data_IF_792808705979
#
_entry.id   IF_792808705979
#
_cell.length_a   1.000
_cell.length_b   1.000
_cell.length_c   1.000
_cell.angle_alpha   90.00
_cell.angle_beta   90.00
_cell.angle_gamma   90.00
#
_symmetry.space_group_name_H-M   'P 1'
#
loop_
_entity.id
_entity.type
_entity.pdbx_description
1 polymer ?
#
# COMPACT_ATOMS: atom_id res chain seq x y z
N UNK A 1 -1.74 -15.05 8.75
CA UNK A 1 -1.47 -13.93 7.84
C UNK A 1 -2.93 -13.55 7.09
N UNK A 2 -4.20 -14.36 6.92
CA UNK A 2 -5.54 -14.26 6.33
C UNK A 2 -5.80 -12.67 7.33
N UNK A 3 -5.70 -12.72 8.98
CA UNK A 3 -6.30 -11.89 9.74
C UNK A 3 -5.64 -10.41 9.68
N UNK A 4 -4.17 -10.76 9.31
CA UNK A 4 -3.52 -9.24 9.50
C UNK A 4 -4.03 -8.82 8.15
N UNK A 5 -4.09 -9.22 6.84
CA UNK A 5 -4.85 -8.64 5.33
C UNK A 5 -5.93 -8.05 5.94
N UNK A 6 -7.02 -9.30 6.51
CA UNK A 6 -8.25 -8.43 6.51
C UNK A 6 -8.05 -7.21 7.28
N UNK A 7 -7.34 -7.00 8.33
CA UNK A 7 -7.57 -6.03 9.39
C UNK A 7 -6.66 -4.43 8.45
N UNK A 8 -6.11 -5.07 7.45
CA UNK A 8 -5.23 -3.78 6.55
C UNK A 8 -6.70 -3.25 5.33
N UNK A 9 -7.06 -4.28 5.42
CA UNK A 9 -7.90 -4.17 4.13
C UNK A 9 -9.42 -2.81 4.91
N UNK A 10 -9.84 -3.29 5.78
CA UNK A 10 -10.61 -3.02 6.91
C UNK A 10 -10.23 -1.99 7.03
N UNK A 11 -9.00 -1.11 7.31
CA UNK A 11 -8.73 0.39 6.74
C UNK A 11 -8.61 1.02 5.98
N UNK A 12 -9.22 0.14 4.36
CA UNK A 12 -9.50 1.19 2.96
C UNK A 12 -7.82 0.87 2.29
N UNK A 13 -6.91 -0.03 2.41
CA UNK A 13 -5.45 0.15 2.66
C UNK A 13 -5.59 -1.26 1.38
N UNK A 14 -4.69 -1.60 0.40
CA UNK A 14 -4.20 -3.13 -0.29
C UNK A 14 -3.40 -3.50 0.84
N UNK A 15 -3.84 -4.28 1.04
CA UNK A 15 -3.00 -5.57 1.38
C UNK A 15 -2.30 -6.73 0.62
N UNK A 16 -0.54 -6.61 0.43
CA UNK A 16 -0.06 -7.32 -0.88
C UNK A 16 0.80 -8.23 0.01
N UNK A 17 0.72 -9.78 -0.04
CA UNK A 17 1.11 -10.70 0.73
C UNK A 17 2.33 -11.02 0.06
N UNK A 18 3.44 -11.56 0.70
CA UNK A 18 4.38 -12.64 -0.02
C UNK A 18 3.99 -13.59 -0.63
N UNK A 19 3.18 -14.41 -1.93
CA UNK A 19 2.57 -15.32 -2.35
C UNK A 19 4.25 -16.32 -2.60
N UNK A 20 4.50 -17.26 -2.75
CA UNK A 20 5.42 -18.23 -2.91
C UNK A 20 5.14 -18.06 -4.84
N UNK A 21 6.21 -17.10 -5.34
CA UNK A 21 6.59 -17.12 -6.41
C UNK A 21 7.40 -18.38 -7.66
N UNK A 22 6.32 -19.20 -7.86
CA UNK A 22 6.65 -20.05 -8.25
C UNK A 22 7.94 -19.33 -9.25
N UNK A 23 9.12 -20.47 -9.65
CA UNK A 23 9.92 -20.48 -10.48
C UNK A 23 10.94 -19.17 -10.65
N UNK A 24 10.82 -18.06 -9.69
CA UNK A 24 11.28 -16.82 -10.02
C UNK A 24 12.50 -16.52 -8.47
N UNK A 25 13.51 -15.76 -8.58
CA UNK A 25 14.45 -15.66 -7.44
C UNK A 25 13.34 -15.12 -6.51
N UNK A 26 13.18 -15.45 -4.83
CA UNK A 26 12.23 -15.09 -4.51
C UNK A 26 12.91 -13.91 -3.88
N UNK A 27 14.10 -13.43 -3.69
CA UNK A 27 14.57 -12.03 -3.45
C UNK A 27 13.81 -10.70 -3.59
N UNK A 28 14.81 -10.68 -6.10
CA UNK A 28 14.16 -9.54 -6.19
C UNK A 28 12.56 -9.53 -6.62
N UNK A 29 11.43 -10.54 -6.43
CA UNK A 29 10.77 -10.11 -6.71
C UNK A 29 9.55 -9.57 -5.46
N UNK A 30 10.49 -10.21 -4.77
CA UNK A 30 9.88 -9.69 -3.03
C UNK A 30 10.68 -8.11 -2.70
N UNK A 31 11.93 -7.40 -3.11
CA UNK A 31 12.14 -6.62 -2.74
C UNK A 31 11.32 -5.11 -4.06
N UNK A 32 10.73 -6.21 -5.26
CA UNK A 32 9.99 -5.22 -5.91
C UNK A 32 8.64 -4.44 -5.58
N UNK A 33 7.73 -6.15 -4.54
CA UNK A 33 6.85 -5.35 -3.90
C UNK A 33 6.69 -4.96 -2.61
N UNK A 34 7.91 -4.72 -1.97
CA UNK A 34 8.32 -3.69 -0.94
C UNK A 34 8.73 -2.49 -1.82
N UNK A 35 9.46 -2.00 -2.77
CA UNK A 35 9.85 -0.87 -3.35
C UNK A 35 8.10 -0.29 -3.60
N UNK A 36 7.33 -1.34 -4.21
CA UNK A 36 5.65 -0.89 -4.51
C UNK A 36 4.96 -0.30 -3.64
N UNK A 37 4.79 -1.20 -2.56
CA UNK A 37 4.31 -0.43 -0.92
C UNK A 37 4.61 0.74 -0.25
N UNK A 38 3.41 0.77 0.45
CA UNK A 38 3.84 2.22 1.12
C UNK A 38 4.68 2.14 2.61
N UNK A 39 3.78 0.85 2.80
CA UNK A 39 4.36 0.41 4.44
C UNK A 39 5.03 -1.05 4.63
N UNK A 40 5.38 -1.85 5.16
CA UNK A 40 5.58 -3.30 5.64
C UNK A 40 5.18 -3.82 7.20
N UNK A 41 4.29 -4.33 6.89
CA UNK A 41 3.99 -5.18 8.44
C UNK A 41 5.19 -6.33 8.03
N UNK A 42 5.38 -6.79 8.77
CA UNK A 42 6.22 -8.46 9.10
C UNK A 42 5.94 -9.21 10.00
N UNK A 43 5.69 -10.32 9.89
CA UNK A 43 5.78 -11.69 10.51
C UNK A 43 6.59 -12.10 11.50
N UNK A 44 6.74 -12.12 12.54
CA UNK A 44 8.02 -12.99 13.21
C UNK A 44 7.74 -14.07 14.27
N UNK A 45 7.50 -15.11 13.34
CA UNK A 45 7.11 -16.44 14.48
C UNK A 45 8.44 -16.87 14.43
N UNK A 46 7.91 -18.20 15.60
CA UNK A 46 9.50 -19.20 15.61
C UNK A 46 9.76 -20.15 14.47
N UNK A 47 10.90 -20.29 14.30
CA UNK A 47 11.18 -21.13 13.20
C UNK A 47 12.01 -22.15 13.86
N UNK A 48 13.51 -21.75 14.72
CA UNK A 48 14.51 -22.52 14.91
C UNK A 48 14.75 -21.80 16.67
N UNK A 49 15.32 -23.01 17.17
CA UNK A 49 15.86 -22.53 19.03
C UNK A 49 16.63 -21.30 18.34
N UNK A 50 17.03 -20.65 19.30
CA UNK A 50 17.93 -19.47 19.54
C UNK A 50 19.35 -20.08 20.30
N UNK A 51 20.20 -20.32 19.71
CA UNK A 51 21.66 -20.94 20.64
C UNK A 51 22.04 -20.46 21.43
N UNK A 52 22.09 -19.00 21.34
CA UNK A 52 22.85 -18.46 22.68
C UNK A 52 21.47 -17.74 23.91
N UNK A 53 19.84 -17.91 23.33
CA UNK A 53 19.34 -17.54 24.36
C UNK A 53 18.48 -18.99 24.62
N UNK A 54 18.72 -19.52 25.95
CA UNK A 54 17.31 -20.69 26.23
C UNK A 54 16.00 -20.21 26.27
N UNK A 55 15.50 -21.07 25.40
CA UNK A 55 13.97 -21.01 25.94
C UNK A 55 13.37 -19.72 24.64
N UNK A 56 13.70 -19.41 23.93
CA UNK A 56 13.95 -18.37 22.76
C UNK A 56 14.19 -18.98 21.29
N UNK A 57 13.30 -18.33 20.67
CA UNK A 57 13.55 -18.61 19.00
C UNK A 57 13.72 -17.75 18.11
N UNK A 58 14.52 -18.20 17.26
CA UNK A 58 14.75 -16.90 15.92
C UNK A 58 13.85 -16.91 14.90
N UNK A 59 13.50 -16.07 14.25
CA UNK A 59 12.64 -15.97 13.21
C UNK A 59 13.68 -16.21 12.03
N UNK A 60 12.65 -16.56 10.72
CA UNK A 60 13.34 -17.07 9.26
C UNK A 60 14.54 -15.42 9.17
N UNK A 61 15.31 -15.56 8.63
CA UNK A 61 16.18 -14.54 7.89
C UNK A 61 15.64 -13.78 6.78
N UNK A 62 14.79 -14.45 6.33
CA UNK A 62 13.96 -13.34 4.92
C UNK A 62 13.05 -12.71 5.35
N UNK A 63 12.32 -12.55 6.79
CA UNK A 63 11.79 -11.54 7.24
C UNK A 63 12.42 -10.41 7.46
N UNK A 64 14.19 -10.87 8.39
CA UNK A 64 15.07 -9.68 9.14
C UNK A 64 15.30 -9.16 7.89
N UNK A 65 15.54 -9.50 6.76
CA UNK A 65 16.22 -8.94 5.58
C UNK A 65 15.03 -8.18 4.88
N UNK A 66 13.67 -7.98 4.91
CA UNK A 66 12.58 -7.76 4.31
C UNK A 66 12.68 -5.74 5.03
N UNK A 67 12.64 -6.29 6.43
CA UNK A 67 12.80 -5.39 7.17
C UNK A 67 14.00 -4.10 6.88
N UNK A 68 15.06 -4.45 6.73
CA UNK A 68 15.79 -3.87 6.60
C UNK A 68 16.01 -3.24 4.92
N UNK A 69 15.99 -4.32 4.43
CA UNK A 69 15.66 -3.53 2.72
C UNK A 69 14.05 -2.62 2.69
N UNK A 70 13.18 -2.63 3.46
CA UNK A 70 11.96 -1.80 2.93
C UNK A 70 12.89 -0.22 3.93
N UNK A 71 13.64 -0.36 5.15
CA UNK A 71 14.16 0.72 5.93
C UNK A 71 15.01 1.46 4.59
N UNK A 72 15.95 0.93 4.23
CA UNK A 72 16.96 1.46 3.15
C UNK A 72 16.80 1.63 2.32
N UNK A 73 15.62 1.28 1.46
CA UNK A 73 15.47 2.01 0.07
C UNK A 73 15.24 3.07 0.26
N UNK A 74 15.06 3.97 -0.74
CA UNK A 74 14.87 5.53 -0.95
C UNK A 74 13.72 6.11 -1.66
N UNK A 75 12.46 6.64 -0.93
CA UNK A 75 12.05 6.85 0.41
C UNK A 75 12.25 5.96 1.48
N UNK A 76 12.66 5.98 2.71
CA UNK A 76 12.77 5.26 3.39
C UNK A 76 11.22 4.70 3.66
N UNK A 77 10.73 3.48 4.15
CA UNK A 77 9.43 2.75 4.17
C UNK A 77 8.89 2.91 5.24
N UNK A 78 7.95 2.90 5.80
CA UNK A 78 7.31 2.59 7.42
C UNK A 78 7.54 1.61 7.44
N UNK A 79 7.74 0.39 8.28
CA UNK A 79 8.06 -1.02 9.02
C UNK A 79 7.17 -1.11 9.77
N UNK A 80 7.03 -2.14 10.44
CA UNK A 80 6.77 -2.54 11.96
C UNK A 80 6.89 -3.70 11.89
N UNK A 81 7.37 -4.95 13.11
CA UNK A 81 7.53 -6.25 13.20
C UNK A 81 5.99 -6.33 14.40
N UNK A 82 5.36 -7.51 13.75
CA UNK A 82 4.47 -8.55 14.69
C UNK A 82 5.29 -9.81 15.14
N UNK A 83 5.97 -9.38 16.57
CA UNK A 83 6.77 -10.62 17.17
C UNK A 83 6.09 -11.43 18.13
N UNK A 84 6.69 -13.28 17.81
CA UNK A 84 6.00 -13.57 18.68
C UNK A 84 6.69 -13.59 19.88
N UNK A 85 5.98 -13.48 21.08
CA UNK A 85 6.61 -13.11 22.60
C UNK A 85 8.17 -14.35 22.27
N UNK A 86 7.70 -15.60 22.12
CA UNK A 86 9.14 -16.78 21.77
C UNK A 86 10.15 -16.61 21.44
N UNK A 87 10.18 -15.15 20.41
CA UNK A 87 11.27 -15.03 19.08
C UNK A 87 12.07 -13.95 19.74
N UNK A 88 13.28 -13.93 19.46
CA UNK A 88 14.28 -13.13 19.93
C UNK A 88 14.78 -12.41 18.72
N UNK A 89 14.61 -10.99 18.88
CA UNK A 89 15.09 -9.79 17.42
C UNK A 89 16.26 -9.52 18.54
N UNK A 90 17.00 -9.66 17.41
CA UNK A 90 18.69 -9.33 17.37
C UNK A 90 19.53 -8.61 16.48
N UNK A 91 20.37 -7.60 17.18
CA UNK A 91 20.83 -6.88 15.73
C UNK A 91 19.97 -5.80 15.40
N UNK A 92 20.33 -4.83 14.26
CA UNK A 92 19.63 -4.14 13.55
C UNK A 92 18.00 -3.98 13.72
N UNK A 93 17.44 -5.04 14.03
CA UNK A 93 15.69 -5.17 13.99
C UNK A 93 15.70 -4.88 15.19
N UNK A 94 16.44 -4.57 16.34
CA UNK A 94 16.15 -4.61 17.69
C UNK A 94 15.33 -2.98 17.50
N UNK A 95 15.92 -2.21 16.83
CA UNK A 95 15.26 -0.46 16.52
C UNK A 95 14.17 -0.51 15.81
N UNK A 96 13.51 -1.73 15.07
CA UNK A 96 12.23 -1.58 14.40
C UNK A 96 11.01 -1.37 15.37
N UNK A 97 10.25 -0.58 14.89
CA UNK A 97 8.88 -0.96 15.74
C UNK A 97 8.63 -1.97 15.70
N UNK A 98 7.75 -2.09 17.09
CA UNK A 98 7.37 -3.87 17.51
C UNK A 98 6.48 -3.59 18.14
N UNK A 99 5.72 -5.01 17.76
CA UNK A 99 4.43 -5.35 19.13
C UNK A 99 4.66 -7.11 19.36
N UNK A 100 4.93 -7.13 20.40
CA UNK A 100 5.11 -8.37 20.53
C UNK A 100 3.31 -8.52 20.93
N UNK A 101 3.19 -10.45 20.67
CA UNK A 101 1.87 -10.93 20.52
C UNK A 101 2.72 -12.48 21.33
N UNK A 102 1.19 -12.85 21.74
CA UNK A 102 0.98 -14.37 22.15
C UNK A 102 -0.07 -15.35 21.26
N UNK A 103 0.26 -15.61 21.17
CA UNK A 103 -0.47 -16.74 20.05
C UNK A 103 -2.22 -17.41 20.61
N UNK A 104 -2.02 -17.09 21.87
CA UNK A 104 -3.22 -17.56 22.53
C UNK A 104 -3.80 -15.96 22.89
N UNK A 105 -3.50 -14.93 22.76
CA UNK A 105 -4.22 -13.18 22.95
C UNK A 105 -3.70 -12.60 21.84
N UNK A 106 -4.23 -12.81 21.15
CA UNK A 106 -4.05 -12.08 19.62
C UNK A 106 -4.53 -10.61 19.94
N UNK A 107 -5.86 -10.27 20.50
CA UNK A 107 -6.39 -9.46 20.79
C UNK A 107 -5.92 -7.76 20.77
N UNK A 108 -5.02 -8.05 22.11
CA UNK A 108 -4.20 -6.81 22.12
C UNK A 108 -3.19 -6.16 21.01
N UNK A 109 -2.29 -7.22 20.68
CA UNK A 109 -1.49 -7.16 19.65
C UNK A 109 -2.19 -6.69 17.65
N UNK A 110 -3.54 -6.97 17.65
CA UNK A 110 -4.13 -6.40 16.82
C UNK A 110 -4.80 -4.87 16.82
N UNK A 111 -5.28 -4.54 18.11
CA UNK A 111 -5.37 -3.09 18.31
C UNK A 111 -4.06 -2.30 18.12
N UNK A 112 -3.36 -2.46 18.54
CA UNK A 112 -2.30 -1.69 18.26
C UNK A 112 -1.83 -1.45 16.78
N UNK A 113 -1.76 -2.94 16.09
CA UNK A 113 -1.80 -3.05 14.81
C UNK A 113 -2.97 -1.55 14.01
N UNK A 114 -3.75 -2.21 14.49
CA UNK A 114 -4.63 -0.99 13.83
C UNK A 114 -4.69 0.42 14.37
N UNK A 115 -4.15 0.87 15.22
CA UNK A 115 -3.34 1.99 15.49
C UNK A 115 -2.75 2.23 14.62
N UNK A 116 -1.49 1.43 14.83
CA UNK A 116 -0.35 1.79 13.63
C UNK A 116 -0.60 2.12 12.40
N UNK A 117 -1.74 1.41 11.46
CA UNK A 117 -2.11 1.47 10.44
C UNK A 117 -2.89 2.59 10.27
N UNK A 118 -3.81 2.81 11.49
CA UNK A 118 -4.55 4.27 10.86
C UNK A 118 -4.15 5.09 11.17
N UNK A 119 -2.54 5.24 11.76
CA UNK A 119 -1.45 6.26 11.74
C UNK A 119 -0.73 6.80 10.31
N UNK A 120 -0.82 5.68 10.13
CA UNK A 120 0.20 5.27 8.71
C UNK A 120 -0.59 6.00 7.18
N UNK A 121 -2.00 5.28 7.36
CA UNK A 121 -2.76 6.07 6.50
C UNK A 121 -2.83 7.24 6.17
N UNK A 122 -2.70 8.09 7.76
CA UNK A 122 -2.44 9.24 7.30
C UNK A 122 -1.41 10.15 6.65
N UNK A 123 -0.48 9.44 6.83
CA UNK A 123 1.04 9.74 6.25
C UNK A 123 1.23 9.47 4.76
N UNK A 124 1.05 8.01 4.30
CA UNK A 124 0.75 8.00 3.30
C UNK A 124 -0.37 7.80 1.80
N UNK A 125 -1.82 7.52 3.02
CA UNK A 125 -3.16 8.28 2.32
C UNK A 125 -3.43 6.92 2.11
N UNK A 126 -4.81 7.02 1.97
CA UNK A 126 -5.35 5.60 1.58
C UNK A 126 -6.09 5.20 0.14
N UNK A 127 -6.49 4.85 -0.07
CA UNK A 127 -7.36 4.26 -1.50
C UNK A 127 -8.70 5.30 -1.55
N UNK A 128 -8.43 6.18 -2.80
CA UNK A 128 -9.34 6.81 -3.13
C UNK A 128 -10.26 6.38 -4.42
N UNK A 129 -11.68 6.17 -4.61
CA UNK A 129 -12.66 6.18 -5.14
C UNK A 129 -12.96 6.78 -5.73
N UNK A 130 -12.76 7.62 -7.42
CA UNK A 130 -13.10 8.98 -7.61
C UNK A 130 -14.11 9.15 -8.98
N UNK A 131 -14.83 9.29 -8.51
CA UNK A 131 -15.86 9.44 -10.13
C UNK A 131 -15.78 10.14 -10.70
N UNK A 132 -15.22 9.47 -12.24
CA UNK A 132 -14.46 10.03 -13.85
C UNK A 132 -16.14 10.93 -14.07
N UNK A 133 -15.88 12.02 -14.69
CA UNK A 133 -17.20 12.72 -15.00
C UNK A 133 -16.47 13.26 -16.68
N UNK A 134 -17.30 14.02 -17.45
CA UNK A 134 -18.74 13.69 -18.18
C UNK A 134 -19.17 11.92 -18.30
N UNK A 135 -20.00 11.40 -17.49
CA UNK A 135 -20.49 10.00 -17.61
C UNK A 135 -20.82 9.72 -19.28
N UNK A 136 -20.82 10.50 -19.97
CA UNK A 136 -20.39 10.54 -21.50
C UNK A 136 -19.43 9.54 -21.90
N UNK A 137 -18.43 9.85 -21.02
CA UNK A 137 -17.08 9.06 -21.14
C UNK A 137 -17.24 7.22 -20.38
N UNK A 138 -18.20 7.47 -19.88
CA UNK A 138 -18.79 5.76 -19.25
C UNK A 138 -18.62 4.92 -20.70
N UNK A 139 -19.43 5.40 -21.47
CA UNK A 139 -19.79 4.89 -22.81
C UNK A 139 -18.31 4.37 -23.74
N UNK A 140 -17.30 5.00 -23.64
CA UNK A 140 -15.72 5.25 -24.34
C UNK A 140 -15.25 4.37 -23.25
N UNK A 141 -15.26 4.45 -21.79
CA UNK A 141 -14.53 3.77 -20.96
C UNK A 141 -14.70 1.98 -20.76
N UNK A 142 -15.79 1.47 -21.21
CA UNK A 142 -16.59 0.31 -21.34
C UNK A 142 -16.08 0.10 -22.37
N UNK A 143 -16.31 0.54 -23.79
CA UNK A 143 -15.73 0.12 -24.89
C UNK A 143 -14.16 -0.66 -24.94
N UNK A 144 -13.53 0.13 -24.68
CA UNK A 144 -12.35 0.13 -24.94
C UNK A 144 -11.33 -0.14 -23.67
N UNK A 145 -12.45 -0.66 -22.77
CA UNK A 145 -11.58 -1.00 -21.44
C UNK A 145 -9.89 -1.14 -21.49
N UNK A 146 -9.54 -2.33 -22.45
CA UNK A 146 -8.33 -2.96 -22.37
C UNK A 146 -7.57 -2.45 -22.82
N UNK A 147 -7.72 -1.08 -23.50
CA UNK A 147 -6.70 -0.28 -24.11
C UNK A 147 -6.20 1.34 -23.32
N UNK A 148 -7.55 1.26 -21.86
CA UNK A 148 -7.03 2.32 -21.24
C UNK A 148 -5.60 2.58 -20.37
N UNK A 149 -5.09 3.82 -20.73
CA UNK A 149 -4.52 4.26 -19.98
C UNK A 149 -4.95 4.97 -18.84
N UNK A 150 -5.13 5.08 -17.60
CA UNK A 150 -5.31 5.84 -16.78
C UNK A 150 -3.85 6.21 -15.48
N UNK A 151 -3.59 7.45 -15.12
CA UNK A 151 -2.67 7.99 -14.71
C UNK A 151 -3.55 9.34 -13.67
N UNK A 152 -2.58 9.43 -12.45
CA UNK A 152 -2.80 10.40 -11.70
C UNK A 152 -1.64 10.81 -10.71
N UNK A 153 -1.67 12.08 -10.47
CA UNK A 153 -1.24 12.94 -9.77
C UNK A 153 -1.62 13.88 -8.46
N UNK A 154 -0.49 13.16 -7.14
CA UNK A 154 -0.79 13.78 -6.29
C UNK A 154 -0.48 15.53 -5.92
N UNK A 155 -0.87 16.16 -5.60
CA UNK A 155 -0.01 17.48 -5.14
C UNK A 155 0.06 17.99 -3.60
N UNK A 156 0.77 18.39 -2.70
CA UNK A 156 -0.20 19.12 -1.83
C UNK A 156 -0.87 19.98 -1.92
N UNK A 157 -1.89 20.18 -1.58
CA UNK A 157 -2.69 21.45 -1.34
C UNK A 157 -2.44 23.01 -0.46
N UNK A 158 -1.80 22.72 0.36
CA UNK A 158 -1.28 23.73 0.82
C UNK A 158 -0.20 24.75 0.49
N UNK A 159 0.91 23.88 -0.65
CA UNK A 159 2.59 24.68 -1.00
C UNK A 159 2.41 23.85 -2.76
N UNK A 160 1.40 23.22 -3.28
CA UNK A 160 1.66 23.06 -4.34
C UNK A 160 2.57 21.69 -5.02
N UNK A 161 3.35 21.18 -4.04
CA UNK A 161 4.72 20.41 -3.65
C UNK A 161 3.93 18.93 -4.25
N UNK A 162 4.72 18.53 -5.50
CA UNK A 162 4.72 17.19 -5.66
C UNK A 162 4.85 16.16 -4.97
N UNK A 163 3.67 14.95 -3.95
CA UNK A 163 3.65 14.08 -3.25
C UNK A 163 3.69 13.06 -4.27
N UNK A 164 3.12 12.74 -5.28
CA UNK A 164 3.62 11.51 -6.23
C UNK A 164 3.48 12.30 -7.39
N UNK A 165 4.03 11.92 -8.29
CA UNK A 165 4.13 12.31 -9.40
C UNK A 165 3.34 11.11 -10.57
N UNK A 166 3.04 11.30 -11.62
CA UNK A 166 2.30 10.17 -12.29
C UNK A 166 2.50 8.90 -12.22
N UNK A 167 1.41 8.49 -11.93
CA UNK A 167 1.31 7.15 -11.22
C UNK A 167 0.08 6.02 -12.09
N UNK A 168 0.12 4.93 -12.31
CA UNK A 168 -1.00 4.01 -12.90
C UNK A 168 -2.14 4.13 -11.99
N UNK A 169 -3.30 4.57 -12.24
CA UNK A 169 -4.43 4.44 -11.63
C UNK A 169 -5.21 3.07 -12.45
N UNK A 170 -6.20 2.81 -12.27
CA UNK A 170 -7.24 1.73 -12.35
C UNK A 170 -8.29 1.97 -12.57
N UNK A 171 -9.15 1.84 -13.67
CA UNK A 171 -10.17 2.26 -13.95
C UNK A 171 -11.52 1.19 -13.77
N UNK A 172 -12.11 1.44 -13.33
CA UNK A 172 -13.34 0.32 -13.53
C UNK A 172 -14.92 1.05 -13.49
N UNK A 173 -15.81 0.19 -14.27
CA UNK A 173 -17.35 0.92 -15.14
C UNK A 173 -17.70 0.04 -14.49
N UNK A 174 -18.97 1.35 -13.58
CA UNK A 174 -19.78 0.18 -12.76
C UNK A 174 -21.42 0.80 -13.27
N UNK A 175 -22.28 -0.01 -12.81
CA UNK A 175 -23.72 0.98 -12.91
C UNK A 175 -23.73 1.89 -12.86
N UNK A 176 -22.92 2.49 -11.79
CA UNK A 176 -23.21 4.14 -11.46
C UNK A 176 -22.20 5.07 -11.76
N UNK A 177 -21.88 5.37 -12.53
CA UNK A 177 -20.59 5.79 -13.41
C UNK A 177 -19.19 4.97 -14.01
N UNK A 178 -18.27 5.63 -14.08
CA UNK A 178 -16.99 4.83 -14.61
C UNK A 178 -15.99 6.01 -13.15
N UNK A 179 -15.24 5.23 -12.38
CA UNK A 179 -14.59 4.75 -11.31
C UNK A 179 -13.28 5.32 -11.34
N UNK A 180 -11.85 6.32 -10.97
CA UNK A 180 -11.01 5.82 -10.72
C UNK A 180 -10.55 5.65 -9.38
N UNK A 181 -9.46 4.44 -9.27
CA UNK A 181 -8.89 4.32 -8.18
C UNK A 181 -7.72 4.51 -7.77
N UNK A 182 -7.52 5.03 -6.46
CA UNK A 182 -6.04 6.02 -6.40
C UNK A 182 -5.61 5.48 -5.44
N UNK A 183 -4.44 4.82 -5.22
CA UNK A 183 -3.68 4.86 -4.19
C UNK A 183 -2.98 5.57 -3.69
N UNK A 184 -2.53 5.97 -2.37
CA UNK A 184 -1.84 6.55 -1.48
C UNK A 184 -2.33 8.01 -1.78
N UNK A 185 -3.48 8.28 -1.65
CA UNK A 185 -4.71 9.82 -1.05
C UNK A 185 -4.32 10.19 0.17
N UNK A 186 -3.34 11.16 -0.12
CA UNK A 186 -3.69 11.87 1.63
C UNK A 186 -4.82 12.77 2.06
N UNK A 187 -5.27 13.39 2.90
CA UNK A 187 -6.42 14.49 3.03
C UNK A 187 -5.97 15.87 2.84
N UNK A 188 -4.52 15.93 2.50
CA UNK A 188 -3.86 16.98 2.22
C UNK A 188 -3.90 16.98 0.82
N UNK A 189 -3.99 16.10 -0.15
CA UNK A 189 -3.82 16.12 -0.99
C UNK A 189 -4.98 16.61 -2.23
N UNK A 190 -4.34 17.46 -3.73
CA UNK A 190 -4.86 17.66 -4.00
C UNK A 190 -4.66 16.51 -5.66
N UNK A 191 -6.08 16.15 -6.50
CA UNK A 191 -5.58 15.05 -7.60
C UNK A 191 -5.69 15.81 -9.29
N UNK A 192 -4.93 15.52 -9.75
CA UNK A 192 -4.60 15.56 -11.42
C UNK A 192 -4.68 14.11 -12.05
N UNK A 193 -5.72 14.05 -12.62
CA UNK A 193 -6.34 12.60 -13.37
C UNK A 193 -5.87 12.71 -14.90
N UNK A 194 -5.24 11.89 -15.55
CA UNK A 194 -5.18 11.96 -17.16
C UNK A 194 -5.72 10.76 -17.58
N UNK A 195 -6.32 10.11 -18.52
CA UNK A 195 -7.00 8.97 -18.91
C UNK A 195 -6.88 8.89 -20.70
N UNK A 196 -6.27 8.08 -21.09
CA UNK A 196 -5.96 8.14 -22.63
C UNK A 196 -6.65 6.65 -23.23
N UNK A 197 -7.36 6.65 -24.26
CA UNK A 197 -8.13 5.90 -25.11
C UNK A 197 -7.84 6.29 -26.57
N UNK A 198 -6.79 5.48 -27.13
CA UNK A 198 -6.41 6.22 -28.42
C UNK A 198 -7.52 6.25 -29.39
N UNK A 199 -7.23 6.82 -29.80
CA UNK A 199 -6.07 8.72 -30.42
C UNK A 199 -6.59 9.72 -29.62
N UNK A 200 -7.74 9.63 -27.95
CA UNK A 200 -8.18 10.65 -27.63
C UNK A 200 -7.37 10.75 -26.03
N UNK A 201 -6.90 11.74 -26.22
CA UNK A 201 -6.60 11.98 -24.15
C UNK A 201 -7.83 13.33 -23.33
N UNK A 202 -7.86 12.64 -22.44
CA UNK A 202 -8.43 13.12 -21.28
C UNK A 202 -7.95 14.10 -20.32
N UNK A 203 -8.01 15.08 -19.57
CA UNK A 203 -7.21 15.51 -18.51
C UNK A 203 -8.15 16.71 -17.62
N UNK A 204 -8.03 16.25 -16.61
CA UNK A 204 -8.61 17.11 -15.24
C UNK A 204 -7.39 18.28 -14.80
N UNK A 205 -8.04 19.61 -14.23
CA UNK A 205 -7.17 20.36 -13.90
C UNK A 205 -7.01 19.58 -12.26
N UNK A 206 -5.92 20.19 -11.60
CA UNK A 206 -5.59 20.09 -10.50
C UNK A 206 -7.15 20.66 -9.02
N UNK A 207 -7.91 19.52 -8.67
CA UNK A 207 -8.58 19.71 -7.68
C UNK A 207 -7.83 19.12 -6.25
N UNK A 208 -9.02 19.73 -5.47
CA UNK A 208 -9.00 19.38 -3.66
C UNK A 208 -9.36 18.06 -3.88
N UNK A 209 -9.18 16.84 -2.81
CA UNK A 209 -9.99 15.69 -3.21
C UNK A 209 -11.57 15.81 -2.89
N UNK A 210 -11.90 14.96 -3.80
CA UNK A 210 -13.21 15.59 -4.06
C UNK A 210 -13.90 14.12 -4.49
N UNK A 211 -15.35 13.92 -4.12
CA UNK A 211 -15.94 12.61 -4.82
C UNK A 211 -15.69 11.82 -5.92
N UNK A 212 -15.43 13.39 -6.79
CA UNK A 212 -15.46 13.17 -8.39
C UNK A 212 -14.94 14.59 -8.87
N UNK A 213 -14.18 13.95 -10.18
CA UNK A 213 -12.96 14.53 -10.97
C UNK A 213 -13.69 14.63 -12.38
N UNK A 214 -13.72 16.43 -12.87
CA UNK A 214 -13.95 16.40 -13.92
C UNK A 214 -12.97 16.60 -15.08
N UNK A 215 -12.99 15.38 -16.30
CA UNK A 215 -12.09 15.54 -17.29
C UNK A 215 -12.45 16.23 -18.83
N UNK A 216 -11.46 17.00 -19.54
CA UNK A 216 -11.76 17.17 -20.72
C UNK A 216 -10.96 17.07 -21.56
N UNK A 217 -11.33 17.20 -22.89
CA UNK A 217 -10.60 16.23 -24.15
C UNK A 217 -9.47 17.17 -24.30
N UNK A 218 -8.46 16.59 -24.47
CA UNK A 218 -7.14 17.33 -24.57
C UNK A 218 -6.66 17.19 -25.92
#
# INVERSE_FOLDING_TARGET
>A
MRLIQDLVESHDLRAVAGDVLEGQPLTPAVHAKIKQSDALVALMSPREPNPIAAGKYRTSDWVRDEINYARAINPPKPAMALVEKSVEVEGMNADCERILYEAAALLPAFLKLSQTIGAWKRSVGGLATVRILPDSLRAVLKRDEPSIECAYRLTRLKDGQVLRDWEKARVQVRQGGAFALLPGVRADAQIELRIRVPPETWQSDVTPQQLHVVVEKV
#
